data_IF_643635216967
#
_entry.id   IF_643635216967
#
_cell.length_a   1.000
_cell.length_b   1.000
_cell.length_c   1.000
_cell.angle_alpha   90.00
_cell.angle_beta   90.00
_cell.angle_gamma   90.00
#
_symmetry.space_group_name_H-M   'P 1'
#
loop_
_entity.id
_entity.type
_entity.pdbx_description
1 polymer ?
#
# COMPACT_ATOMS: atom_id res chain seq x y z
N UNK A 1 49.89 16.93 -5.63
CA UNK A 1 48.77 16.82 -4.99
C UNK A 1 47.49 17.48 -5.29
N UNK A 2 46.65 16.89 -5.24
CA UNK A 2 45.51 16.73 -6.33
C UNK A 2 44.11 17.08 -5.30
N UNK A 3 43.79 18.44 -5.74
CA UNK A 3 42.44 18.88 -4.64
C UNK A 3 41.59 18.36 -5.27
N UNK A 4 41.01 17.86 -4.14
CA UNK A 4 39.10 17.14 -3.48
C UNK A 4 38.46 18.72 -4.15
N UNK A 5 38.19 18.88 -5.26
CA UNK A 5 37.17 19.71 -5.61
C UNK A 5 35.65 19.01 -4.54
N UNK A 6 35.38 19.94 -3.86
CA UNK A 6 34.24 19.41 -2.75
C UNK A 6 33.19 18.87 -3.94
N UNK A 7 31.58 19.27 -3.60
CA UNK A 7 30.41 18.55 -4.18
C UNK A 7 30.05 20.29 -4.54
N UNK A 8 29.79 20.70 -5.48
CA UNK A 8 29.01 21.94 -5.80
C UNK A 8 27.24 21.25 -5.59
N UNK A 9 26.64 22.51 -5.28
CA UNK A 9 25.27 22.66 -4.58
C UNK A 9 24.71 21.62 -5.96
N UNK A 10 24.85 21.65 -7.04
CA UNK A 10 24.27 21.30 -8.14
C UNK A 10 24.27 19.38 -8.10
N UNK A 11 25.38 19.17 -8.16
CA UNK A 11 26.06 17.84 -7.84
C UNK A 11 25.61 17.23 -6.72
N UNK A 12 25.61 17.76 -5.28
CA UNK A 12 24.82 17.99 -3.96
C UNK A 12 23.51 17.18 -4.09
N UNK A 13 22.86 18.54 -4.74
CA UNK A 13 21.32 18.21 -5.23
C UNK A 13 20.92 17.02 -5.75
N UNK A 14 21.68 16.63 -7.37
CA UNK A 14 21.20 15.44 -7.49
C UNK A 14 21.87 13.97 -7.31
N UNK A 15 22.56 14.10 -6.34
CA UNK A 15 22.85 13.26 -5.43
C UNK A 15 21.82 12.88 -4.65
N UNK A 16 21.54 14.06 -3.83
CA UNK A 16 20.09 13.57 -2.84
C UNK A 16 18.66 13.52 -3.45
N UNK A 17 18.23 13.55 -4.64
CA UNK A 17 17.34 13.60 -5.25
C UNK A 17 17.68 12.26 -5.92
N UNK A 18 18.69 11.69 -6.33
CA UNK A 18 18.63 9.99 -6.44
C UNK A 18 18.23 8.97 -5.46
N UNK A 19 19.22 9.63 -4.27
CA UNK A 19 19.20 8.84 -2.84
C UNK A 19 17.93 9.24 -1.72
N UNK A 20 17.53 10.28 -2.25
CA UNK A 20 16.48 10.16 -0.97
C UNK A 20 14.96 9.16 -1.58
N UNK A 21 14.53 8.79 -2.68
CA UNK A 21 13.85 7.78 -2.97
C UNK A 21 13.75 6.75 -2.50
N UNK A 22 15.64 5.98 -2.21
CA UNK A 22 15.87 4.96 -1.98
C UNK A 22 15.80 4.50 -0.25
N UNK A 23 16.43 6.06 0.39
CA UNK A 23 16.09 5.82 1.67
C UNK A 23 14.96 6.00 1.78
N UNK A 24 13.76 6.27 1.83
CA UNK A 24 12.90 6.17 1.88
C UNK A 24 12.06 4.61 1.92
N UNK A 25 12.38 4.48 0.58
CA UNK A 25 12.05 2.85 0.37
C UNK A 25 12.41 1.76 1.13
N UNK A 26 13.44 1.87 1.35
CA UNK A 26 14.30 0.52 2.68
C UNK A 26 13.90 1.05 3.51
N UNK A 27 14.14 2.34 4.42
CA UNK A 27 13.06 2.19 5.81
C UNK A 27 11.70 1.96 5.68
N UNK A 28 11.08 2.38 4.49
CA UNK A 28 9.49 1.46 3.94
C UNK A 28 9.81 0.23 4.73
N UNK A 29 11.04 -0.75 3.78
CA UNK A 29 10.80 -2.04 4.22
C UNK A 29 11.22 -2.42 5.58
N UNK A 30 11.34 -2.14 6.69
CA UNK A 30 10.90 -2.34 8.21
C UNK A 30 9.11 -2.85 8.36
N UNK A 31 9.49 -4.31 8.15
CA UNK A 31 8.34 -4.53 8.60
C UNK A 31 7.65 -5.03 9.73
N UNK A 32 6.94 -5.23 10.13
CA UNK A 32 6.10 -4.65 11.50
C UNK A 32 6.44 -6.65 12.05
N UNK A 33 7.19 -6.26 12.86
CA UNK A 33 7.33 -8.33 13.21
C UNK A 33 6.01 -8.83 13.40
N UNK A 34 6.32 -10.28 13.15
CA UNK A 34 4.52 -11.14 13.25
C UNK A 34 3.77 -10.80 14.45
N UNK A 35 4.92 -10.61 15.58
CA UNK A 35 4.23 -10.46 17.01
C UNK A 35 4.39 -9.10 17.47
N UNK A 36 3.99 -8.20 16.39
CA UNK A 36 3.34 -6.74 16.61
C UNK A 36 2.49 -6.77 15.02
N UNK A 37 2.23 -7.50 14.11
CA UNK A 37 1.25 -6.90 13.36
C UNK A 37 0.19 -7.18 13.51
N UNK A 38 -0.33 -8.12 14.55
CA UNK A 38 -1.78 -8.34 15.22
C UNK A 38 -2.23 -6.75 15.36
N UNK A 39 -1.38 -5.95 15.66
CA UNK A 39 -2.02 -5.08 16.81
C UNK A 39 -2.41 -3.44 15.34
N UNK A 40 -2.27 -3.76 14.43
CA UNK A 40 -2.61 -2.56 13.36
C UNK A 40 -1.36 -1.35 13.23
N UNK A 41 -0.30 -1.52 13.72
CA UNK A 41 0.42 -0.06 13.73
C UNK A 41 0.90 0.94 12.09
N UNK A 42 0.62 1.81 12.59
CA UNK A 42 0.46 2.97 11.72
C UNK A 42 1.97 3.37 11.47
N UNK A 43 2.15 4.14 10.74
CA UNK A 43 3.66 5.24 10.81
C UNK A 43 4.06 6.11 11.76
N UNK A 44 2.68 6.70 12.41
CA UNK A 44 2.32 7.53 13.58
C UNK A 44 2.66 7.23 14.65
N UNK A 45 2.21 5.36 15.32
CA UNK A 45 3.25 5.23 16.46
C UNK A 45 4.20 4.64 16.39
N UNK A 46 5.29 4.52 15.12
CA UNK A 46 6.34 4.32 15.30
C UNK A 46 7.05 5.23 15.98
N UNK A 47 6.76 7.00 15.56
CA UNK A 47 7.49 7.73 16.16
C UNK A 47 6.82 7.98 17.47
N UNK A 48 5.70 7.72 17.88
CA UNK A 48 5.69 7.42 19.63
C UNK A 48 6.28 6.58 20.64
N UNK A 49 6.59 5.32 19.32
CA UNK A 49 7.07 4.03 19.95
C UNK A 49 8.83 4.58 20.19
N UNK A 50 9.18 5.03 19.37
CA UNK A 50 10.96 5.55 18.99
C UNK A 50 11.08 6.55 20.47
N UNK A 51 10.09 7.61 20.14
CA UNK A 51 10.09 8.61 21.62
C UNK A 51 10.96 7.40 22.91
N UNK A 52 9.51 6.75 23.27
CA UNK A 52 9.20 6.78 24.53
C UNK A 52 10.72 5.27 24.43
N UNK A 53 10.84 4.87 23.67
CA UNK A 53 12.17 4.05 23.83
C UNK A 53 13.26 4.39 23.91
N UNK A 54 13.37 5.72 23.25
CA UNK A 54 15.10 6.00 23.47
C UNK A 54 15.02 7.09 24.60
N UNK A 55 14.05 8.07 24.99
CA UNK A 55 13.90 8.74 25.82
C UNK A 55 12.97 8.80 27.17
N UNK A 56 12.37 7.21 26.78
CA UNK A 56 11.73 6.59 28.27
C UNK A 56 10.59 7.37 28.28
N UNK A 57 9.85 6.79 29.98
CA UNK A 57 8.33 6.78 29.84
C UNK A 57 8.02 8.41 29.46
N UNK A 58 6.97 8.53 29.46
CA UNK A 58 6.60 10.50 29.30
C UNK A 58 5.05 10.52 29.48
N UNK A 59 4.87 12.18 29.68
CA UNK A 59 2.98 12.29 30.17
C UNK A 59 2.92 12.64 28.48
N UNK A 60 1.44 12.10 28.34
CA UNK A 60 0.66 13.01 26.94
C UNK A 60 0.80 14.51 26.35
N UNK A 61 1.28 15.18 26.89
CA UNK A 61 1.50 16.29 26.65
C UNK A 61 3.03 16.69 26.35
N UNK A 62 4.15 16.06 26.61
CA UNK A 62 6.02 15.93 26.22
C UNK A 62 5.04 15.14 25.51
N UNK A 63 4.83 14.06 25.28
CA UNK A 63 4.27 13.17 23.47
C UNK A 63 3.87 13.87 22.56
N UNK A 64 3.04 14.48 22.75
CA UNK A 64 2.17 15.95 21.90
C UNK A 64 3.07 16.83 21.52
N UNK A 65 3.86 17.84 22.37
CA UNK A 65 4.98 18.98 22.32
C UNK A 65 5.63 17.79 20.96
N UNK A 66 5.98 16.79 21.46
CA UNK A 66 7.71 16.34 20.59
C UNK A 66 7.00 15.81 18.96
N UNK A 67 5.84 15.21 18.87
CA UNK A 67 5.25 14.78 17.93
C UNK A 67 4.22 16.10 16.81
N UNK A 68 4.37 17.15 17.51
CA UNK A 68 4.30 18.50 16.45
C UNK A 68 2.64 17.89 16.01
N UNK A 69 1.61 17.50 17.39
CA UNK A 69 0.45 17.33 17.26
C UNK A 69 -0.57 17.25 18.41
N UNK A 70 -1.86 17.41 17.94
CA UNK A 70 -2.62 18.23 19.10
C UNK A 70 -2.59 16.80 20.39
N UNK A 71 -3.00 17.74 21.52
CA UNK A 71 -2.80 16.65 22.46
C UNK A 71 -4.14 15.80 22.19
N UNK A 72 -5.22 15.64 21.69
CA UNK A 72 -6.38 14.97 21.79
C UNK A 72 -5.93 13.89 20.50
N UNK A 73 -4.63 14.28 19.69
CA UNK A 73 -4.29 12.85 18.85
C UNK A 73 -3.98 11.98 19.50
N UNK A 74 -2.76 12.57 20.12
CA UNK A 74 -2.05 11.76 21.10
C UNK A 74 -2.47 10.96 22.05
N UNK A 75 -3.92 11.24 22.73
CA UNK A 75 -4.33 10.94 23.95
C UNK A 75 -4.88 9.84 23.08
N UNK A 76 -5.68 9.81 22.08
CA UNK A 76 -6.52 8.91 21.46
C UNK A 76 -5.31 7.40 21.07
N UNK A 77 -3.99 8.04 20.35
CA UNK A 77 -2.86 6.85 19.87
C UNK A 77 -2.81 6.19 20.82
N UNK A 78 -2.31 7.06 22.24
CA UNK A 78 -2.21 6.28 23.40
C UNK A 78 -3.32 5.39 23.99
N UNK A 79 -4.95 6.10 23.50
CA UNK A 79 -5.79 4.72 24.08
C UNK A 79 -5.81 3.58 23.76
N UNK A 80 -5.78 3.99 22.31
CA UNK A 80 -5.87 2.69 21.25
C UNK A 80 -4.64 1.89 21.78
N UNK A 81 -3.55 2.00 21.44
CA UNK A 81 -2.24 1.31 22.01
C UNK A 81 -2.33 0.84 23.36
N UNK A 82 -3.00 1.38 24.52
CA UNK A 82 -2.82 1.09 26.02
C UNK A 82 -4.04 -0.14 25.89
N UNK A 83 -5.12 0.19 25.05
CA UNK A 83 -6.63 -1.36 24.73
C UNK A 83 -5.42 -2.32 23.82
N UNK A 84 -4.48 -2.49 23.36
CA UNK A 84 -4.18 -3.37 22.56
C UNK A 84 -2.82 -4.10 23.38
N UNK A 85 -2.58 -3.30 24.66
CA UNK A 85 -1.19 -3.98 25.74
C UNK A 85 0.03 -3.72 25.01
N UNK A 86 -0.09 -2.91 24.34
CA UNK A 86 0.97 -2.50 23.54
C UNK A 86 2.05 -1.32 24.47
N UNK A 87 1.09 -0.49 25.02
CA UNK A 87 1.50 0.63 26.30
C UNK A 87 0.72 1.03 27.34
N UNK A 88 1.34 0.94 28.55
CA UNK A 88 1.03 0.74 30.06
C UNK A 88 0.80 2.34 30.06
N UNK A 89 -0.11 2.77 31.29
CA UNK A 89 -0.53 4.38 31.80
C UNK A 89 -0.20 3.73 33.33
N UNK A 90 0.72 4.45 33.56
CA UNK A 90 0.94 4.99 35.12
C UNK A 90 0.64 6.08 35.45
N UNK A 91 0.00 6.05 37.15
CA UNK A 91 -0.09 7.48 37.91
C UNK A 91 1.88 7.85 37.82
N UNK A 92 1.47 9.42 38.00
CA UNK A 92 2.90 9.32 38.12
C UNK A 92 3.16 9.70 39.66
N UNK A 93 3.89 8.72 40.10
CA UNK A 93 4.43 9.09 42.01
C UNK A 93 4.29 10.28 42.38
N UNK A 94 4.73 11.27 41.61
CA UNK A 94 4.84 12.73 42.45
C UNK A 94 3.58 13.59 42.64
N UNK A 95 2.64 13.26 41.67
CA UNK A 95 1.55 13.98 40.95
C UNK A 95 0.47 13.19 40.31
N UNK A 96 -0.33 12.78 41.15
CA UNK A 96 -1.60 11.59 40.51
C UNK A 96 -2.38 11.71 39.31
N UNK A 97 -2.48 13.81 39.15
CA UNK A 97 -3.32 13.62 38.40
C UNK A 97 -2.40 13.71 36.80
N UNK A 98 -1.19 13.29 36.75
CA UNK A 98 -0.36 13.25 35.66
C UNK A 98 -0.47 11.47 35.58
N UNK A 99 -0.57 11.60 33.45
CA UNK A 99 -0.53 10.28 33.40
C UNK A 99 0.66 10.17 32.55
N UNK A 100 1.91 8.96 33.44
CA UNK A 100 2.97 8.51 32.39
C UNK A 100 2.44 7.50 31.80
N UNK A 101 3.00 7.40 30.16
CA UNK A 101 2.80 6.48 29.11
C UNK A 101 4.33 5.95 28.90
N UNK A 102 4.10 4.52 28.92
CA UNK A 102 5.65 3.46 28.93
C UNK A 102 4.82 2.57 27.72
N UNK A 103 5.92 1.54 26.97
CA UNK A 103 6.23 0.54 26.79
C UNK A 103 5.72 0.14 27.63
N UNK A 104 4.95 -1.43 26.87
CA UNK A 104 4.72 -2.23 27.62
C UNK A 104 6.03 -3.31 27.87
N UNK A 105 6.33 -3.93 29.17
CA UNK A 105 7.46 -4.65 28.86
C UNK A 105 7.63 -5.37 28.56
N UNK A 106 6.00 -6.88 28.24
CA UNK A 106 5.91 -7.87 27.31
C UNK A 106 6.23 -7.08 25.94
N UNK A 107 6.04 -6.31 25.25
CA UNK A 107 6.37 -5.64 23.48
C UNK A 107 7.56 -5.36 23.60
N UNK A 108 8.41 -4.45 24.66
CA UNK A 108 9.91 -3.19 24.57
C UNK A 108 10.47 -4.31 24.14
N UNK A 109 11.07 -5.58 24.19
CA UNK A 109 11.72 -6.38 23.52
C UNK A 109 11.67 -6.14 21.70
N UNK A 110 10.91 -6.65 21.42
CA UNK A 110 10.35 -6.62 20.47
C UNK A 110 10.40 -5.55 19.14
N UNK A 111 9.91 -4.41 20.01
CA UNK A 111 9.24 -3.02 19.67
C UNK A 111 11.11 -2.35 19.45
N UNK A 112 11.91 -2.24 20.34
CA UNK A 112 13.29 -2.54 20.70
C UNK A 112 14.50 -2.88 19.36
N UNK A 113 13.75 -4.36 19.31
CA UNK A 113 14.56 -5.07 17.82
C UNK A 113 13.99 -4.47 16.65
N UNK A 114 12.96 -4.25 16.47
CA UNK A 114 12.19 -3.40 15.53
C UNK A 114 12.64 -2.24 14.90
N UNK A 115 12.78 -1.24 15.96
CA UNK A 115 13.33 0.20 15.41
C UNK A 115 14.66 0.26 15.80
N UNK A 116 15.36 -0.91 16.36
CA UNK A 116 17.29 -0.89 16.65
C UNK A 116 17.52 -1.30 15.18
N UNK A 117 16.86 -1.49 14.33
CA UNK A 117 17.31 -1.70 12.44
C UNK A 117 18.09 -0.52 11.81
N UNK A 118 16.75 0.39 12.15
CA UNK A 118 17.27 1.42 11.08
C UNK A 118 17.74 2.77 12.28
N UNK A 119 17.79 2.23 13.89
CA UNK A 119 18.53 3.13 14.37
C UNK A 119 20.10 2.84 14.28
N UNK A 120 20.45 1.67 14.43
CA UNK A 120 21.61 1.45 14.66
C UNK A 120 22.49 1.80 12.91
N UNK A 121 21.39 1.71 11.92
CA UNK A 121 22.43 2.54 10.73
C UNK A 121 22.43 3.36 10.94
N UNK A 122 21.31 4.35 11.66
CA UNK A 122 21.73 6.37 11.53
C UNK A 122 22.92 6.22 12.36
N UNK A 123 22.91 5.31 13.55
CA UNK A 123 24.34 5.11 14.31
C UNK A 123 25.70 4.91 13.99
N UNK A 124 25.71 3.90 12.87
CA UNK A 124 27.04 3.67 12.32
C UNK A 124 27.02 4.47 11.42
N UNK A 125 26.42 5.38 10.88
CA UNK A 125 26.73 6.50 9.66
C UNK A 125 26.67 7.64 10.17
N UNK A 126 26.33 7.78 11.70
CA UNK A 126 26.52 9.51 12.23
C UNK A 126 27.99 9.15 13.34
N UNK A 127 27.79 7.87 13.49
CA UNK A 127 29.27 7.78 14.72
C UNK A 127 30.55 8.40 14.40
N UNK A 128 31.29 8.12 12.74
CA UNK A 128 32.20 8.72 12.68
C UNK A 128 32.36 10.21 12.22
N UNK A 129 31.43 10.84 12.22
CA UNK A 129 30.99 12.15 11.91
C UNK A 129 31.35 12.97 13.38
N UNK A 130 31.87 14.25 12.85
CA UNK A 130 32.44 15.42 14.37
C UNK A 130 30.59 15.70 14.93
N UNK A 131 30.54 16.24 16.06
CA UNK A 131 29.34 17.13 16.70
C UNK A 131 28.26 18.27 15.39
N UNK A 132 29.67 18.66 15.26
CA UNK A 132 29.53 20.10 13.99
C UNK A 132 28.68 19.55 12.63
N UNK A 133 29.40 18.53 12.20
CA UNK A 133 29.07 17.39 10.55
C UNK A 133 27.69 17.08 11.00
N UNK A 134 27.42 16.27 12.33
CA UNK A 134 25.92 15.76 12.67
C UNK A 134 25.09 16.76 12.95
N UNK A 135 25.36 17.85 13.37
CA UNK A 135 24.23 19.22 13.35
C UNK A 135 23.84 19.46 11.84
N UNK A 136 25.24 19.49 10.83
CA UNK A 136 25.18 19.70 9.61
C UNK A 136 24.13 18.68 9.12
N UNK A 137 24.31 17.75 8.87
CA UNK A 137 23.11 16.86 8.63
C UNK A 137 21.99 16.85 8.91
N UNK A 138 21.60 16.84 10.59
CA UNK A 138 20.33 16.95 10.76
C UNK A 138 19.56 18.27 9.89
N UNK A 139 20.27 19.75 10.64
CA UNK A 139 19.69 20.71 9.86
C UNK A 139 19.73 21.20 8.40
N UNK A 140 20.31 19.95 7.74
CA UNK A 140 19.76 20.39 6.33
C UNK A 140 18.31 19.30 5.66
N UNK A 141 18.87 18.07 6.66
CA UNK A 141 17.43 17.54 6.41
C UNK A 141 16.13 18.55 6.67
N UNK A 142 16.42 19.44 7.95
CA UNK A 142 14.60 19.73 8.51
C UNK A 142 14.50 20.85 7.58
N UNK A 143 15.77 21.48 7.05
CA UNK A 143 15.61 23.11 5.91
C UNK A 143 15.16 22.20 4.58
N UNK A 144 15.65 21.06 4.16
CA UNK A 144 14.66 20.35 3.17
C UNK A 144 13.65 19.89 3.39
N UNK A 145 13.10 19.00 4.27
CA UNK A 145 11.44 19.41 4.99
C UNK A 145 10.78 20.66 4.82
N UNK A 146 11.40 21.66 5.43
CA UNK A 146 10.63 22.87 5.47
C UNK A 146 10.97 23.16 3.88
N UNK A 147 11.49 23.19 3.05
CA UNK A 147 11.80 23.69 1.87
C UNK A 147 10.64 22.64 0.37
N UNK A 148 10.61 21.35 0.87
CA UNK A 148 9.17 20.40 0.83
C UNK A 148 8.03 21.11 0.34
N UNK A 149 7.73 21.41 1.94
CA UNK A 149 6.67 22.08 2.46
C UNK A 149 5.82 23.14 1.77
N UNK A 150 7.06 24.17 1.69
CA UNK A 150 6.78 25.54 1.51
C UNK A 150 6.49 25.76 -0.48
N UNK A 151 7.16 24.72 -1.18
CA UNK A 151 7.04 23.97 -2.44
C UNK A 151 5.55 23.85 -3.03
N UNK A 152 5.32 23.03 -1.83
CA UNK A 152 4.38 21.75 -2.16
C UNK A 152 2.95 22.87 -1.76
N UNK A 153 2.20 23.31 -2.36
CA UNK A 153 0.46 24.26 -1.53
C UNK A 153 0.18 23.11 -0.81
N UNK A 154 -0.26 23.49 0.53
CA UNK A 154 -0.98 23.06 1.29
C UNK A 154 -2.11 22.09 0.48
N UNK A 155 -2.33 22.03 -0.78
CA UNK A 155 -3.46 21.78 -1.76
C UNK A 155 -2.78 20.33 -2.56
N UNK A 156 -1.42 20.63 -2.49
CA UNK A 156 -0.90 19.43 -3.54
C UNK A 156 0.07 18.48 -1.96
N UNK A 157 0.08 19.16 -1.22
CA UNK A 157 0.48 18.36 0.20
C UNK A 157 -0.73 17.27 0.41
N UNK A 158 -1.83 17.85 0.04
CA UNK A 158 -3.21 17.31 0.83
C UNK A 158 -3.29 16.24 -0.98
N UNK A 159 -2.60 16.56 -1.89
CA UNK A 159 -3.24 15.48 -3.19
C UNK A 159 -1.71 14.16 -3.45
N UNK A 160 -0.69 14.40 -2.60
CA UNK A 160 0.30 13.28 -2.32
C UNK A 160 0.19 13.05 -0.92
N UNK A 161 -0.53 11.35 -0.57
CA UNK A 161 -0.62 10.89 0.70
C UNK A 161 0.69 10.92 1.26
N UNK A 162 0.90 11.74 2.51
CA UNK A 162 1.98 11.66 3.67
C UNK A 162 2.03 10.16 3.72
N UNK A 163 3.27 9.30 3.13
CA UNK A 163 3.86 8.09 3.39
C UNK A 163 2.75 6.56 3.05
N UNK A 164 1.42 6.82 3.48
CA UNK A 164 0.13 6.31 3.47
C UNK A 164 0.34 5.41 2.04
N UNK A 165 0.67 4.29 1.60
CA UNK A 165 -0.18 3.66 0.90
C UNK A 165 -1.20 3.30 1.18
N UNK A 166 -2.28 3.90 0.55
CA UNK A 166 -3.63 4.22 1.34
C UNK A 166 -3.62 2.50 2.04
N UNK A 167 -4.01 2.48 2.87
CA UNK A 167 -4.27 0.65 4.25
C UNK A 167 -5.88 0.97 3.93
N UNK A 168 -6.73 1.50 3.21
CA UNK A 168 -8.31 1.55 2.93
C UNK A 168 -8.67 0.21 2.51
N UNK A 169 -7.89 -0.45 1.45
CA UNK A 169 -7.99 -1.47 0.84
C UNK A 169 -7.23 -2.80 1.68
N UNK A 170 -7.39 -3.48 2.65
CA UNK A 170 -7.36 -4.67 3.45
C UNK A 170 -6.46 -5.53 2.71
N UNK A 171 -4.93 -6.20 2.79
CA UNK A 171 -4.22 -6.99 2.65
C UNK A 171 -4.24 -8.79 2.61
N UNK A 172 -4.35 -9.26 1.89
CA UNK A 172 -4.56 -10.55 2.67
C UNK A 172 -3.41 -11.41 1.40
N UNK A 173 -2.67 -12.14 1.94
CA UNK A 173 -1.70 -13.56 1.46
C UNK A 173 -2.37 -14.20 1.65
N UNK A 174 -3.17 -15.21 0.38
CA UNK A 174 -3.54 -16.18 0.28
C UNK A 174 -2.30 -17.05 0.67
N UNK A 175 -2.93 -18.62 1.14
CA UNK A 175 -2.20 -19.64 1.62
C UNK A 175 -2.65 -21.23 0.87
N UNK A 176 -3.89 -21.34 1.01
CA UNK A 176 -4.67 -22.49 0.91
C UNK A 176 -5.25 -22.03 -0.93
N UNK A 177 -4.73 -23.17 -1.55
CA UNK A 177 -4.87 -23.38 -2.97
C UNK A 177 -6.36 -23.48 -3.29
N UNK A 178 -7.50 -23.81 -2.49
CA UNK A 178 -8.63 -23.89 -2.90
C UNK A 178 -9.09 -22.36 -3.32
N UNK A 179 -8.73 -21.24 -2.29
CA UNK A 179 -8.75 -20.19 -2.32
C UNK A 179 -8.34 -19.73 -3.96
N UNK A 180 -8.14 -19.57 -4.55
CA UNK A 180 -6.99 -19.53 -5.46
C UNK A 180 -7.92 -19.86 -6.58
N UNK A 181 -8.30 -21.43 -6.51
CA UNK A 181 -9.36 -22.74 -7.52
C UNK A 181 -10.50 -21.75 -7.34
N UNK A 182 -10.78 -21.27 -6.53
CA UNK A 182 -12.10 -20.58 -6.19
C UNK A 182 -12.68 -19.42 -7.00
N UNK A 183 -11.49 -18.21 -7.31
CA UNK A 183 -11.94 -17.33 -8.32
C UNK A 183 -10.93 -18.01 -9.77
N UNK A 184 -10.58 -18.76 -9.83
CA UNK A 184 -9.70 -19.58 -11.06
C UNK A 184 -11.13 -19.67 -12.06
N UNK A 185 -12.22 -19.10 -12.79
CA UNK A 185 -12.94 -19.87 -13.65
C UNK A 185 -13.47 -18.44 -14.50
N UNK A 186 -13.76 -18.30 -15.43
CA UNK A 186 -14.24 -17.36 -16.70
C UNK A 186 -15.49 -16.56 -16.10
N UNK A 187 -16.31 -17.37 -15.72
CA UNK A 187 -17.70 -16.84 -15.51
C UNK A 187 -17.42 -16.18 -14.07
N UNK A 188 -16.54 -16.45 -12.99
CA UNK A 188 -16.26 -16.00 -11.75
C UNK A 188 -15.81 -14.21 -11.61
N UNK A 189 -14.62 -14.41 -12.89
CA UNK A 189 -13.86 -13.31 -12.98
C UNK A 189 -14.88 -12.25 -14.04
N UNK A 190 -15.45 -12.87 -15.05
CA UNK A 190 -16.78 -11.81 -15.24
C UNK A 190 -17.83 -10.84 -14.30
N UNK A 191 -18.12 -12.42 -13.69
CA UNK A 191 -19.05 -11.83 -12.28
C UNK A 191 -17.97 -11.02 -11.73
N UNK A 192 -16.74 -10.82 -11.30
CA UNK A 192 -16.37 -9.32 -10.53
C UNK A 192 -16.13 -8.54 -11.04
N UNK A 193 -15.78 -7.99 -12.50
CA UNK A 193 -15.70 -7.51 -13.18
C UNK A 193 -16.89 -6.64 -12.94
N UNK A 194 -18.61 -7.20 -13.43
CA UNK A 194 -19.55 -6.69 -13.71
C UNK A 194 -20.10 -5.72 -11.74
N UNK A 195 -19.61 -6.65 -11.19
CA UNK A 195 -19.73 -5.86 -9.65
C UNK A 195 -18.70 -4.90 -9.26
N UNK A 196 -17.45 -4.93 -9.69
CA UNK A 196 -16.42 -3.87 -9.53
C UNK A 196 -16.90 -2.57 -10.57
N UNK A 197 -17.56 -2.64 -11.93
CA UNK A 197 -18.33 -1.73 -12.46
C UNK A 197 -19.40 -1.07 -11.64
N UNK A 198 -20.34 -1.77 -12.16
CA UNK A 198 -21.80 -1.77 -11.69
C UNK A 198 -22.16 -1.85 -10.19
N UNK A 199 -21.38 -2.18 -9.18
CA UNK A 199 -21.79 -2.01 -8.07
C UNK A 199 -22.45 -2.95 -7.53
N UNK A 200 -23.31 -3.09 -6.51
CA UNK A 200 -24.26 -3.78 -5.76
C UNK A 200 -24.83 -5.16 -7.12
N UNK A 201 -25.41 -6.09 -7.30
CA UNK A 201 -25.86 -6.92 -8.50
C UNK A 201 -26.72 -8.39 -8.24
N UNK A 202 -27.94 -8.19 -8.22
CA UNK A 202 -28.39 -9.95 -8.16
C UNK A 202 -27.72 -10.92 -8.87
N UNK A 203 -28.11 -12.08 -8.51
CA UNK A 203 -27.87 -13.04 -9.64
C UNK A 203 -28.87 -12.75 -11.23
N UNK A 204 -30.04 -12.18 -10.94
CA UNK A 204 -30.56 -12.19 -12.61
C UNK A 204 -29.93 -11.42 -13.24
N UNK A 205 -29.51 -9.88 -12.68
CA UNK A 205 -28.99 -8.59 -13.58
C UNK A 205 -27.07 -9.60 -13.88
N UNK A 206 -26.74 -10.07 -13.04
CA UNK A 206 -25.49 -10.59 -13.27
C UNK A 206 -25.65 -11.08 -14.28
N UNK A 207 -26.55 -12.22 -14.54
CA UNK A 207 -26.71 -13.32 -15.54
C UNK A 207 -27.05 -12.56 -16.84
N UNK A 208 -27.86 -11.81 -17.00
CA UNK A 208 -28.53 -10.59 -17.71
C UNK A 208 -27.23 -9.89 -18.45
N UNK A 209 -26.28 -9.15 -17.68
CA UNK A 209 -25.07 -8.77 -17.99
C UNK A 209 -23.64 -9.81 -18.79
N UNK A 210 -23.64 -11.05 -18.75
CA UNK A 210 -22.69 -11.98 -18.76
C UNK A 210 -23.67 -12.80 -20.40
N UNK A 211 -24.56 -12.83 -20.20
CA UNK A 211 -24.90 -13.54 -20.97
C UNK A 211 -24.78 -15.33 -20.17
N UNK A 212 -25.74 -15.30 -19.26
CA UNK A 212 -25.47 -16.53 -18.02
C UNK A 212 -27.24 -16.92 -18.09
N UNK A 213 -27.46 -18.07 -17.22
CA UNK A 213 -28.53 -17.83 -16.40
C UNK A 213 -28.50 -17.61 -14.68
N UNK A 214 -29.26 -17.09 -14.33
CA UNK A 214 -29.85 -16.57 -13.13
C UNK A 214 -29.30 -17.77 -11.95
N UNK A 215 -29.79 -19.20 -12.44
CA UNK A 215 -28.74 -20.45 -11.72
C UNK A 215 -27.42 -20.30 -11.85
N UNK A 216 -26.86 -19.85 -12.69
CA UNK A 216 -25.62 -20.78 -12.82
C UNK A 216 -24.49 -19.43 -11.84
N UNK A 217 -24.99 -17.90 -12.20
CA UNK A 217 -24.87 -17.01 -11.54
C UNK A 217 -24.58 -16.96 -9.97
N UNK A 218 -26.14 -17.55 -9.69
CA UNK A 218 -26.32 -17.94 -8.27
C UNK A 218 -25.50 -19.13 -7.29
N UNK A 219 -25.28 -20.20 -8.31
CA UNK A 219 -24.00 -20.98 -7.88
C UNK A 219 -22.79 -20.58 -7.70
N UNK A 220 -22.30 -19.61 -8.75
CA UNK A 220 -20.73 -19.05 -8.93
C UNK A 220 -20.48 -17.85 -7.77
N UNK A 221 -21.54 -17.21 -7.29
CA UNK A 221 -21.58 -16.31 -5.99
C UNK A 221 -21.50 -16.70 -4.88
N UNK A 222 -22.62 -18.11 -4.66
CA UNK A 222 -21.73 -18.44 -3.48
C UNK A 222 -20.42 -19.56 -3.25
N UNK A 223 -20.19 -20.08 -4.26
CA UNK A 223 -18.85 -20.66 -4.32
C UNK A 223 -17.78 -19.24 -4.03
N UNK A 224 -18.07 -17.65 -4.69
CA UNK A 224 -16.93 -16.83 -4.32
C UNK A 224 -17.43 -16.41 -3.03
N UNK A 225 -18.45 -16.21 -2.87
CA UNK A 225 -18.99 -15.84 -0.86
C UNK A 225 -18.64 -16.63 -0.14
N UNK A 226 -18.34 -18.35 -0.37
CA UNK A 226 -17.51 -18.89 0.15
C UNK A 226 -16.35 -18.80 1.10
N UNK A 227 -15.82 -18.24 -0.38
CA UNK A 227 -13.98 -18.02 0.04
C UNK A 227 -13.61 -16.37 0.14
N UNK A 228 -15.02 -15.73 0.29
CA UNK A 228 -14.59 -14.31 1.05
C UNK A 228 -14.43 -13.40 0.19
N UNK A 229 -15.00 -13.47 -1.63
CA UNK A 229 -14.58 -12.68 -2.71
C UNK A 229 -15.97 -12.03 -2.65
N UNK A 230 -17.28 -12.39 -2.23
CA UNK A 230 -18.08 -11.09 -2.71
C UNK A 230 -18.94 -11.68 -1.18
N UNK A 231 -19.91 -10.42 -1.04
CA UNK A 231 -20.85 -10.75 0.33
C UNK A 231 -22.19 -10.40 -0.10
N UNK A 232 -23.17 -10.50 0.73
CA UNK A 232 -24.46 -9.88 0.40
C UNK A 232 -24.45 -8.34 0.51
N UNK A 233 -24.98 -7.96 0.11
CA UNK A 233 -24.75 -6.37 0.06
C UNK A 233 -26.28 -6.05 1.01
N UNK A 234 -27.23 -6.78 1.37
CA UNK A 234 -28.19 -6.42 2.14
C UNK A 234 -29.53 -6.23 1.46
N UNK A 235 -30.88 -6.11 1.75
CA UNK A 235 -31.76 -5.94 1.12
C UNK A 235 -32.28 -6.80 0.06
N UNK A 236 -33.54 -7.68 0.19
CA UNK A 236 -33.80 -8.61 -0.81
C UNK A 236 -34.16 -9.99 -0.35
N UNK A 237 -34.31 -10.70 -0.80
CA UNK A 237 -34.69 -12.58 -0.38
C UNK A 237 -34.22 -13.39 -1.69
N UNK A 238 -34.04 -14.74 -1.40
CA UNK A 238 -33.24 -15.43 -2.20
C UNK A 238 -32.83 -15.05 -3.67
N UNK A 239 -33.20 -15.39 -5.14
CA UNK A 239 -32.58 -14.70 -6.36
C UNK A 239 -32.45 -13.51 -6.23
N UNK A 240 -33.18 -12.22 -5.85
CA UNK A 240 -33.22 -11.14 -5.84
C UNK A 240 -32.56 -10.64 -4.78
N UNK A 241 -31.24 -10.87 -3.89
CA UNK A 241 -30.61 -10.57 -3.15
C UNK A 241 -29.34 -10.31 -3.94
N UNK A 242 -28.92 -8.94 -3.41
CA UNK A 242 -28.08 -8.46 -4.31
C UNK A 242 -26.63 -8.77 -3.46
N UNK A 243 -25.65 -8.90 -4.44
CA UNK A 243 -23.84 -9.10 -4.22
C UNK A 243 -23.10 -7.85 -3.92
N UNK A 244 -22.52 -8.02 -3.19
CA UNK A 244 -20.91 -6.71 -3.69
C UNK A 244 -19.77 -7.19 -3.22
N UNK A 245 -18.54 -6.94 -4.43
CA UNK A 245 -17.51 -7.34 -3.82
C UNK A 245 -16.37 -7.24 -2.79
N UNK A 246 -16.48 -8.33 -1.89
CA UNK A 246 -15.34 -8.06 -0.79
C UNK A 246 -14.09 -6.97 -1.32
N UNK A 247 -13.76 -6.15 -1.18
CA UNK A 247 -12.53 -4.68 -1.63
C UNK A 247 -11.33 -5.09 -1.29
N UNK A 248 -10.53 -6.05 -0.94
CA UNK A 248 -9.10 -6.52 -0.39
C UNK A 248 -8.53 -6.90 -1.65
N UNK A 249 -6.94 -6.64 -1.25
CA UNK A 249 -5.61 -7.09 -2.33
C UNK A 249 -5.26 -8.26 -1.68
N UNK A 250 -5.06 -9.06 -2.96
CA UNK A 250 -5.12 -10.56 -2.60
C UNK A 250 -4.01 -10.79 -3.06
N UNK A 251 -2.81 -11.12 -2.21
CA UNK A 251 -1.86 -11.51 -3.06
C UNK A 251 -1.41 -13.33 -2.76
N UNK A 252 -0.30 -13.88 -3.68
CA UNK A 252 -0.01 -14.87 -3.62
C UNK A 252 1.67 -15.71 -4.17
N UNK A 253 2.19 -16.31 -4.45
CA UNK A 253 3.57 -16.87 -5.45
C UNK A 253 4.37 -16.19 -4.77
N UNK A 254 4.98 -15.39 -3.48
CA UNK A 254 6.08 -15.27 -3.12
C UNK A 254 6.61 -16.57 -2.60
N UNK A 255 7.53 -17.25 -3.45
CA UNK A 255 7.89 -18.76 -3.15
C UNK A 255 6.92 -19.88 -2.92
N UNK A 256 5.72 -19.90 -3.31
CA UNK A 256 4.72 -20.94 -2.65
C UNK A 256 5.45 -22.33 -3.56
N UNK A 257 5.38 -23.49 -2.78
CA UNK A 257 5.58 -24.92 -3.91
C UNK A 257 4.73 -25.52 -4.03
N UNK A 258 4.36 -26.39 -4.74
CA UNK A 258 3.39 -27.83 -4.97
C UNK A 258 2.20 -27.05 -5.54
N UNK A 259 1.08 -27.39 -4.93
CA UNK A 259 -0.55 -27.46 -5.22
C UNK A 259 -0.83 -25.62 -5.13
N UNK A 260 -0.03 -25.05 -4.58
CA UNK A 260 -0.21 -23.40 -3.99
C UNK A 260 0.41 -22.78 -5.13
N UNK A 261 1.50 -22.96 -5.49
CA UNK A 261 2.09 -22.83 -6.91
C UNK A 261 1.48 -23.10 -8.29
N UNK A 262 0.89 -24.24 -8.27
CA UNK A 262 0.40 -24.57 -9.87
C UNK A 262 -0.95 -23.49 -9.76
N UNK A 263 -1.96 -23.88 -8.63
CA UNK A 263 -3.15 -22.77 -8.68
C UNK A 263 -2.81 -21.28 -8.72
N UNK A 264 -2.16 -20.90 -8.03
CA UNK A 264 -1.47 -19.76 -8.56
C UNK A 264 -1.16 -19.57 -10.04
N UNK A 265 -0.57 -20.28 -10.88
CA UNK A 265 -0.35 -20.37 -12.23
C UNK A 265 -1.30 -20.26 -12.72
N UNK A 266 -2.35 -21.06 -12.77
CA UNK A 266 -3.55 -21.15 -13.30
C UNK A 266 -4.60 -20.20 -13.31
N UNK A 267 -4.79 -19.54 -11.88
CA UNK A 267 -5.06 -18.47 -11.77
C UNK A 267 -4.50 -17.23 -12.86
N UNK A 268 -3.00 -16.81 -12.45
CA UNK A 268 -2.76 -15.98 -13.51
C UNK A 268 -3.01 -16.21 -14.82
N UNK A 269 -2.46 -16.98 -15.45
CA UNK A 269 -3.07 -17.34 -16.86
C UNK A 269 -4.57 -17.05 -17.23
N UNK A 270 -5.63 -17.61 -16.39
CA UNK A 270 -7.21 -17.13 -16.62
C UNK A 270 -7.06 -15.71 -16.52
N UNK A 271 -6.11 -14.77 -15.59
CA UNK A 271 -6.53 -13.46 -15.61
C UNK A 271 -5.66 -12.41 -16.95
N UNK A 272 -4.80 -12.97 -17.45
CA UNK A 272 -3.81 -12.60 -18.30
C UNK A 272 -4.80 -13.01 -19.74
N UNK A 273 -5.62 -13.93 -20.04
CA UNK A 273 -5.92 -14.53 -20.91
C UNK A 273 -7.47 -13.45 -21.03
N UNK A 274 -8.11 -13.21 -19.64
CA UNK A 274 -9.29 -12.41 -19.62
C UNK A 274 -8.96 -10.84 -19.83
N UNK A 275 -7.59 -10.46 -19.43
CA UNK A 275 -7.01 -8.87 -19.50
C UNK A 275 -6.94 -8.72 -20.93
N UNK A 276 -6.23 -9.34 -21.73
CA UNK A 276 -5.85 -9.91 -23.17
C UNK A 276 -7.42 -9.69 -23.81
N UNK A 277 -8.11 -10.42 -23.96
CA UNK A 277 -9.46 -10.11 -24.48
C UNK A 277 -10.09 -8.59 -24.62
N UNK A 278 -10.16 -8.55 -23.30
CA UNK A 278 -10.69 -7.15 -22.83
C UNK A 278 -10.13 -6.12 -23.46
N UNK A 279 -8.83 -5.66 -23.58
CA UNK A 279 -8.08 -4.82 -24.38
C UNK A 279 -8.56 -5.29 -25.79
N UNK A 280 -8.51 -6.19 -26.61
CA UNK A 280 -8.90 -6.20 -27.55
C UNK A 280 -10.52 -6.16 -28.11
N UNK A 281 -11.08 -6.20 -27.50
CA UNK A 281 -12.25 -5.82 -27.47
C UNK A 281 -12.92 -4.49 -27.27
N UNK A 282 -11.79 -3.59 -26.51
CA UNK A 282 -11.56 -2.10 -25.95
C UNK A 282 -11.25 -1.98 -27.64
N UNK A 283 -10.08 -2.08 -28.43
CA UNK A 283 -9.58 -1.84 -29.42
C UNK A 283 -10.35 -1.99 -30.49
N UNK A 284 -11.48 -3.00 -30.96
CA UNK A 284 -12.17 -2.81 -31.88
C UNK A 284 -13.27 -1.76 -31.47
N UNK A 285 -13.57 -1.11 -30.27
CA UNK A 285 -14.61 -0.09 -30.33
C UNK A 285 -13.91 1.04 -30.09
N UNK A 286 -12.60 1.31 -30.00
CA UNK A 286 -11.62 2.51 -29.91
C UNK A 286 -12.46 3.78 -30.47
N UNK A 287 -12.33 3.40 -32.19
CA UNK A 287 -12.59 4.46 -32.66
C UNK A 287 -14.22 4.93 -32.80
N UNK A 288 -15.17 4.23 -31.99
CA UNK A 288 -16.55 4.88 -31.47
C UNK A 288 -16.46 5.52 -30.33
N UNK A 289 -15.27 5.98 -29.22
CA UNK A 289 -15.32 6.14 -28.30
C UNK A 289 -15.41 8.28 -28.57
N UNK A 290 -16.30 8.66 -27.47
CA UNK A 290 -16.19 9.80 -27.47
C UNK A 290 -14.35 10.63 -27.63
N UNK A 291 -14.21 11.51 -27.65
CA UNK A 291 -12.91 12.10 -28.35
C UNK A 291 -12.04 12.63 -27.24
N UNK A 292 -12.79 12.88 -25.77
CA UNK A 292 -12.24 12.76 -24.36
C UNK A 292 -11.87 11.38 -23.90
N UNK A 293 -12.39 10.29 -24.41
CA UNK A 293 -12.60 8.72 -23.72
C UNK A 293 -10.79 8.22 -25.26
N UNK A 294 -10.85 9.12 -26.11
CA UNK A 294 -10.29 8.49 -27.15
C UNK A 294 -8.93 9.18 -26.46
N UNK A 295 -8.95 10.62 -26.83
CA UNK A 295 -7.56 10.84 -26.26
C UNK A 295 -6.53 10.66 -24.89
N UNK A 296 -7.86 9.93 -23.51
CA UNK A 296 -7.41 9.56 -22.72
C UNK A 296 -6.82 8.11 -22.78
N UNK A 297 -7.39 7.64 -23.19
CA UNK A 297 -6.88 5.78 -23.35
C UNK A 297 -5.66 6.00 -24.14
N UNK A 298 -4.80 5.26 -23.71
CA UNK A 298 -3.12 4.93 -23.75
C UNK A 298 -2.78 3.40 -23.95
N UNK A 299 -2.12 3.06 -24.71
CA UNK A 299 -1.20 1.74 -25.08
C UNK A 299 0.43 2.38 -24.94
N UNK A 300 0.99 1.17 -23.95
CA UNK A 300 2.63 1.85 -23.78
C UNK A 300 3.32 0.93 -23.25
N UNK A 301 4.41 0.76 -24.47
CA UNK A 301 4.87 -0.25 -24.17
C UNK A 301 6.79 0.31 -24.11
N UNK A 302 7.13 -0.21 -23.02
CA UNK A 302 8.78 0.37 -22.56
C UNK A 302 9.27 -0.67 -22.16
N UNK A 303 10.53 -0.23 -22.91
CA UNK A 303 11.82 -1.17 -22.43
C UNK A 303 12.80 -0.04 -21.70
N UNK A 304 13.30 -0.55 -20.46
CA UNK A 304 14.13 0.08 -19.28
C UNK A 304 15.07 -1.05 -18.91
N UNK A 305 16.58 -0.46 -18.71
CA UNK A 305 17.63 -1.57 -18.20
C UNK A 305 17.30 -0.78 -16.48
N UNK A 306 17.00 -2.37 -15.80
CA UNK A 306 16.75 -2.13 -14.57
C UNK A 306 17.82 -3.05 -13.98
N UNK A 307 18.16 -3.12 -12.60
CA UNK A 307 18.60 -3.96 -11.82
C UNK A 307 16.83 -4.38 -10.98
N UNK A 308 17.09 -5.83 -10.49
CA UNK A 308 15.84 -6.08 -9.49
C UNK A 308 15.81 -5.24 -8.50
N UNK A 309 16.25 -4.59 -7.86
CA UNK A 309 16.19 -3.62 -6.91
C UNK A 309 15.06 -2.20 -7.77
N UNK A 310 16.20 -1.84 -8.70
CA UNK A 310 14.99 -0.77 -9.29
C UNK A 310 13.66 -1.22 -10.10
N UNK A 311 13.43 -2.47 -10.76
CA UNK A 311 12.40 -2.72 -10.59
C UNK A 311 10.79 -2.89 -9.78
N UNK A 312 11.86 -3.32 -8.89
CA UNK A 312 10.87 -3.45 -7.86
C UNK A 312 10.88 -1.74 -6.76
N UNK A 313 11.16 -0.72 -7.28
CA UNK A 313 11.06 0.63 -6.94
C UNK A 313 10.23 0.68 -7.97
N UNK A 314 10.22 0.78 -9.19
CA UNK A 314 9.10 1.20 -9.96
C UNK A 314 7.60 0.21 -10.11
N UNK A 315 7.84 -0.91 -9.96
CA UNK A 315 6.74 -1.15 -9.13
C UNK A 315 5.93 -0.92 -7.95
N UNK A 316 6.30 -0.76 -7.07
CA UNK A 316 5.97 -0.15 -6.25
C UNK A 316 5.58 1.65 -6.01
N UNK A 317 6.19 2.39 -7.00
CA UNK A 317 5.76 3.39 -8.48
C UNK A 317 4.63 3.31 -8.46
N UNK A 318 4.46 2.63 -9.67
CA UNK A 318 3.13 2.33 -10.54
C UNK A 318 1.83 2.20 -9.79
N UNK A 319 2.35 0.94 -8.83
CA UNK A 319 1.16 0.65 -8.28
C UNK A 319 1.04 1.52 -6.69
N UNK A 320 1.55 2.55 -6.09
CA UNK A 320 1.35 3.33 -5.51
C UNK A 320 0.43 4.67 -6.07
N UNK A 321 0.91 4.77 -7.19
CA UNK A 321 0.30 6.17 -8.27
C UNK A 321 -1.78 5.52 -8.51
N UNK A 322 -1.28 4.09 -8.73
CA UNK A 322 -3.17 3.73 -9.02
C UNK A 322 -3.70 3.75 -7.70
N UNK A 323 -3.22 3.64 -6.82
CA UNK A 323 -3.82 3.45 -5.18
C UNK A 323 -4.42 4.93 -4.75
N UNK A 324 -3.95 5.80 -4.90
CA UNK A 324 -4.61 6.91 -4.96
C UNK A 324 -5.75 7.28 -5.22
N UNK A 325 -6.32 6.76 -6.10
CA UNK A 325 -7.63 6.57 -6.24
C UNK A 325 -8.51 5.26 -5.68
N UNK A 326 -7.68 4.71 -4.62
CA UNK A 326 -8.76 3.38 -4.19
C UNK A 326 -10.08 3.44 -3.42
N UNK A 327 -9.92 4.98 -2.60
CA UNK A 327 -11.36 5.37 -1.62
C UNK A 327 -11.88 5.09 -2.97
N UNK A 328 -12.35 5.42 -4.13
CA UNK A 328 -13.51 5.07 -5.04
C UNK A 328 -14.05 4.19 -5.14
N UNK A 329 -13.06 2.90 -4.93
CA UNK A 329 -13.56 1.24 -5.16
C UNK A 329 -13.82 1.11 -3.42
N UNK A 330 -13.92 1.94 -2.44
CA UNK A 330 -14.25 0.99 -1.37
C UNK A 330 -15.56 1.93 -0.91
N UNK A 331 -15.50 2.99 -1.38
CA UNK A 331 -16.91 4.07 -1.30
C UNK A 331 -17.34 5.08 -2.73
N UNK A 332 -18.38 4.13 -3.34
CA UNK A 332 -18.64 4.81 -4.55
C UNK A 332 -19.56 6.05 -4.44
N UNK A 333 -19.59 6.92 -2.77
CA UNK A 333 -20.28 8.05 -2.88
C UNK A 333 -18.59 8.86 -2.96
N UNK A 334 -18.04 8.36 -3.26
CA UNK A 334 -16.29 9.83 -4.04
C UNK A 334 -16.38 9.65 -5.21
N UNK A 335 -16.93 8.83 -6.03
CA UNK A 335 -16.79 8.84 -7.36
C UNK A 335 -17.22 10.64 -8.19
N UNK A 336 -16.12 11.02 -9.30
CA UNK A 336 -16.92 12.28 -9.86
C UNK A 336 -18.07 11.67 -10.92
N UNK A 337 -19.10 12.41 -11.20
CA UNK A 337 -19.97 11.62 -11.69
C UNK A 337 -19.84 11.74 -12.94
N UNK A 338 -18.64 12.32 -13.85
CA UNK A 338 -18.48 11.79 -15.20
C UNK A 338 -17.01 10.74 -15.25
N UNK A 339 -16.43 10.18 -13.69
CA UNK A 339 -15.66 9.51 -13.76
C UNK A 339 -16.67 7.68 -14.23
N UNK A 340 -15.57 7.17 -15.14
CA UNK A 340 -15.60 5.37 -15.70
C UNK A 340 -14.77 4.64 -14.97
N UNK A 341 -15.16 3.58 -14.83
CA UNK A 341 -13.85 2.01 -14.62
C UNK A 341 -13.32 1.99 -15.64
N UNK A 342 -11.60 2.38 -15.24
CA UNK A 342 -10.36 2.07 -16.35
C UNK A 342 -9.85 1.13 -15.67
N UNK A 343 -9.98 -0.03 -16.78
CA UNK A 343 -9.02 -0.87 -16.88
C UNK A 343 -7.47 -0.77 -17.01
N UNK A 344 -6.92 -0.93 -15.68
CA UNK A 344 -5.54 -0.49 -15.54
C UNK A 344 -4.64 -1.77 -15.59
N UNK A 345 -3.73 -2.22 -16.70
CA UNK A 345 -2.96 -3.31 -16.43
C UNK A 345 -1.19 -2.81 -16.87
N UNK A 346 -0.78 -3.12 -15.59
CA UNK A 346 1.01 -2.69 -16.15
C UNK A 346 1.54 -4.14 -15.50
N UNK A 347 2.94 -4.64 -16.83
CA UNK A 347 3.34 -5.42 -16.50
C UNK A 347 5.15 -4.93 -16.85
N UNK A 348 5.86 -5.25 -16.24
CA UNK A 348 7.28 -5.46 -16.18
C UNK A 348 8.17 -6.72 -15.78
N UNK A 349 9.05 -6.88 -16.82
CA UNK A 349 9.77 -8.16 -17.16
C UNK A 349 10.64 -8.47 -17.48
N UNK A 350 11.84 -8.76 -16.91
CA UNK A 350 12.72 -9.53 -17.61
C UNK A 350 12.76 -9.68 -19.28
N UNK A 351 13.19 -8.53 -20.09
CA UNK A 351 13.08 -9.33 -21.73
C UNK A 351 14.22 -10.65 -22.02
N UNK A 352 14.13 -11.01 -22.78
CA UNK A 352 14.70 -12.41 -23.56
C UNK A 352 16.25 -11.84 -23.18
N UNK A 353 17.25 -12.52 -22.50
CA UNK A 353 18.69 -12.13 -22.42
C UNK A 353 19.24 -11.50 -23.43
N UNK A 354 20.19 -10.58 -23.60
CA UNK A 354 20.54 -10.41 -24.96
C UNK A 354 21.88 -10.84 -24.96
N UNK A 355 22.00 -11.78 -26.29
CA UNK A 355 23.09 -12.61 -26.65
C UNK A 355 23.70 -12.15 -27.90
N UNK A 356 25.01 -11.77 -27.92
CA UNK A 356 25.68 -11.10 -29.19
C UNK A 356 25.59 -12.71 -30.22
N UNK A 357 25.63 -13.65 -29.51
CA UNK A 357 25.95 -14.75 -30.75
C UNK A 357 24.84 -15.31 -31.19
N UNK A 358 24.36 -14.41 -32.58
CA UNK A 358 23.50 -14.40 -34.12
C UNK A 358 24.76 -14.97 -34.29
N UNK A 359 25.36 -16.09 -35.01
CA UNK A 359 26.14 -16.25 -36.28
C UNK A 359 24.73 -16.64 -37.18
#
# INVERSE_FOLDING_TARGET
MSTRSGLDVDDATRQMLLLMPRLVGRAKKLAVPPSLASFGLAPRHLTLLALLLLDGPMTVRVLADRLEVAPTTVSLMVADLSRQGILRRNEDDTDRRRVIVDIDSGHRRDIDAWLSGSANAWRDALEPLTAAERELVVSTLKRYEEGVERTLSKEQLRRVPDDDIDHSVPKRTLRDPRELRAMAHPVRIRIMDELFIAGSLTASQLADRIGESPANCSWHLRQLAKYGYVEEAGGGTGRQRPWRPVIESRSWGDRSEGELAAAGAAMADLMYRHEFAEHEEYRHRQDSEPADWYDAAYWSQSFAWLTAAELTELKETIIGLVLRYAERFTDPATRPADARAVRLVSWGFPARPWSEDRK
#
